data_IF_472857424316
#
_entry.id   IF_472857424316
#
_cell.length_a   1.000
_cell.length_b   1.000
_cell.length_c   1.000
_cell.angle_alpha   90.00
_cell.angle_beta   90.00
_cell.angle_gamma   90.00
#
_symmetry.space_group_name_H-M   'P 1'
#
loop_
_entity.id
_entity.type
_entity.pdbx_description
1 polymer ?
#
# COMPACT_ATOMS: atom_id res chain seq x y z
N UNK A 1 20.93 3.61 19.80
CA UNK A 1 19.98 4.33 18.62
C UNK A 1 19.95 3.10 17.33
N UNK A 2 19.79 1.85 17.52
CA UNK A 2 19.70 0.83 16.55
C UNK A 2 18.41 0.54 15.86
N UNK A 3 16.83 0.90 17.03
CA UNK A 3 15.87 0.23 16.65
C UNK A 3 14.89 1.55 15.76
N UNK A 4 15.93 2.88 15.70
CA UNK A 4 15.46 3.53 14.85
C UNK A 4 15.15 3.67 13.43
N UNK A 5 16.72 3.27 12.85
CA UNK A 5 16.88 2.79 11.68
C UNK A 5 16.47 1.33 11.41
N UNK A 6 15.86 0.85 11.73
CA UNK A 6 15.10 -0.77 11.74
C UNK A 6 13.73 -0.23 11.34
N UNK A 7 13.19 0.80 12.45
CA UNK A 7 11.64 1.09 11.92
C UNK A 7 11.91 2.13 10.33
N UNK A 8 12.67 2.95 10.44
CA UNK A 8 12.60 3.00 8.86
C UNK A 8 12.92 2.37 7.92
N UNK A 9 13.70 0.90 7.90
CA UNK A 9 14.39 0.16 6.69
C UNK A 9 12.77 -0.20 6.52
N UNK A 10 11.88 -0.74 7.68
CA UNK A 10 10.23 -1.00 7.61
C UNK A 10 9.56 0.18 6.57
N UNK A 11 9.42 0.88 7.03
CA UNK A 11 8.53 1.89 6.83
C UNK A 11 8.77 2.08 5.13
N UNK A 12 10.38 2.51 4.72
CA UNK A 12 10.49 2.05 3.30
C UNK A 12 9.86 0.71 2.56
N UNK A 13 10.04 -0.06 3.11
CA UNK A 13 9.35 -1.32 2.63
C UNK A 13 7.82 -0.91 2.62
N UNK A 14 7.14 -0.83 3.74
CA UNK A 14 5.93 -0.80 3.67
C UNK A 14 6.03 0.55 2.71
N UNK A 15 5.83 1.48 2.25
CA UNK A 15 5.92 2.49 1.18
C UNK A 15 6.29 1.19 -0.42
N UNK A 16 7.01 0.67 -0.33
CA UNK A 16 7.90 -0.51 -1.86
C UNK A 16 6.23 -1.16 -1.98
N UNK A 17 5.86 -1.69 -1.38
CA UNK A 17 5.61 -2.98 -1.17
C UNK A 17 3.62 -2.23 -1.21
N UNK A 18 3.18 -0.86 -1.13
CA UNK A 18 2.25 0.00 -1.36
C UNK A 18 2.16 -0.08 -2.59
N UNK A 19 2.95 0.39 -3.34
CA UNK A 19 3.45 0.91 -4.47
C UNK A 19 3.15 -0.52 -5.40
N UNK A 20 3.75 -1.86 -5.40
CA UNK A 20 3.96 -2.57 -5.89
C UNK A 20 2.86 -3.52 -5.89
N UNK A 21 1.68 -3.33 -4.58
CA UNK A 21 0.13 -3.29 -4.23
C UNK A 21 -0.87 -3.15 -5.39
N UNK A 22 -0.39 -1.83 -5.08
CA UNK A 22 -1.35 -0.60 -5.98
C UNK A 22 -1.16 -1.14 -7.76
N UNK A 23 0.27 -1.37 -8.25
CA UNK A 23 1.05 -1.57 -9.46
C UNK A 23 -0.06 -2.70 -10.15
N UNK A 24 0.50 -4.00 -8.94
CA UNK A 24 -0.12 -5.23 -9.44
C UNK A 24 -1.94 -5.32 -9.32
N UNK A 25 -2.83 -4.61 -8.16
CA UNK A 25 -3.99 -4.60 -8.19
C UNK A 25 -4.51 -3.66 -9.57
N UNK A 26 -3.58 -2.82 -10.13
CA UNK A 26 -4.21 -2.04 -11.39
C UNK A 26 -3.63 -3.21 -12.48
N UNK A 27 -2.28 -3.68 -12.41
CA UNK A 27 -2.60 -5.02 -13.88
C UNK A 27 -3.87 -5.72 -13.68
N UNK A 28 -4.17 -6.09 -12.97
CA UNK A 28 -5.39 -7.74 -12.58
C UNK A 28 -6.58 -6.99 -13.19
N UNK A 29 -7.07 -5.69 -12.90
CA UNK A 29 -8.12 -4.46 -13.16
C UNK A 29 -7.74 -4.54 -14.76
N UNK A 30 -6.81 -4.23 -15.21
CA UNK A 30 -6.29 -3.81 -16.30
C UNK A 30 -6.82 -5.39 -17.47
N UNK A 31 -6.29 -6.27 -16.88
CA UNK A 31 -6.61 -7.64 -17.12
C UNK A 31 -8.17 -8.18 -17.70
N UNK A 32 -8.74 -8.27 -16.39
CA UNK A 32 -9.99 -8.48 -16.10
C UNK A 32 -10.87 -7.78 -17.15
N UNK A 33 -11.01 -6.26 -17.38
CA UNK A 33 -11.67 -5.44 -18.12
C UNK A 33 -11.16 -5.19 -19.54
N UNK A 34 -10.00 -6.26 -19.71
CA UNK A 34 -9.27 -6.04 -21.41
C UNK A 34 -8.87 -4.71 -21.76
N UNK A 35 -8.65 -4.04 -20.81
CA UNK A 35 -8.23 -2.02 -20.99
C UNK A 35 -6.75 -1.94 -20.94
N UNK A 36 -6.35 -0.56 -21.17
CA UNK A 36 -5.07 -0.53 -20.99
C UNK A 36 -5.09 0.67 -19.72
N UNK A 37 -3.62 -0.09 -18.90
CA UNK A 37 -2.90 0.40 -17.68
C UNK A 37 -3.64 2.10 -17.67
N UNK A 38 -3.25 2.62 -18.93
CA UNK A 38 -3.33 4.35 -18.82
C UNK A 38 -5.33 4.19 -18.29
N UNK A 39 -5.87 3.73 -19.17
CA UNK A 39 -7.26 3.82 -19.21
C UNK A 39 -8.17 3.34 -17.81
N UNK A 40 -7.08 2.01 -16.91
CA UNK A 40 -7.59 1.67 -15.66
C UNK A 40 -7.48 3.09 -14.63
N UNK A 41 -5.79 3.51 -14.89
CA UNK A 41 -5.38 5.02 -13.99
C UNK A 41 -6.55 6.07 -14.02
N UNK A 42 -6.77 6.45 -15.39
CA UNK A 42 -8.28 7.65 -15.65
C UNK A 42 -9.48 7.16 -14.87
N UNK A 43 -9.65 6.18 -14.72
CA UNK A 43 -10.36 5.53 -14.33
C UNK A 43 -10.52 6.16 -12.91
N UNK A 44 -9.54 5.24 -12.20
CA UNK A 44 -8.96 5.47 -11.00
C UNK A 44 -9.06 6.66 -10.21
N UNK A 45 -8.44 7.69 -11.07
CA UNK A 45 -8.33 9.22 -10.66
C UNK A 45 -9.09 9.91 -10.50
N UNK A 46 -9.87 9.78 -11.78
CA UNK A 46 -11.25 10.59 -12.62
C UNK A 46 -12.27 9.96 -11.49
N UNK A 47 -12.73 9.08 -11.29
CA UNK A 47 -13.38 8.22 -10.12
C UNK A 47 -13.00 8.39 -9.25
N UNK A 48 -14.28 8.05 -7.97
CA UNK A 48 -13.94 8.33 -6.33
C UNK A 48 -13.18 7.06 -5.99
N UNK A 49 -12.74 6.27 -6.76
CA UNK A 49 -12.35 4.73 -6.96
C UNK A 49 -10.64 4.42 -6.50
N UNK A 50 -10.30 5.75 -6.36
CA UNK A 50 -8.36 6.23 -6.03
C UNK A 50 -8.18 5.29 -4.43
N UNK A 51 -9.08 5.41 -3.65
CA UNK A 51 -9.23 5.47 -2.85
C UNK A 51 -9.18 3.54 -2.14
N UNK A 52 -10.24 3.31 -3.69
CA UNK A 52 -10.50 1.61 -3.50
C UNK A 52 -8.70 0.99 -3.79
N UNK A 53 -8.37 1.56 -4.95
CA UNK A 53 -7.40 1.39 -5.31
C UNK A 53 -6.10 1.54 -4.67
N UNK A 54 -5.96 2.58 -3.70
CA UNK A 54 -4.58 2.38 -3.04
C UNK A 54 -4.90 1.15 -1.53
N UNK A 55 -6.10 0.74 -1.12
CA UNK A 55 -6.77 -0.07 0.22
C UNK A 55 -6.19 -1.63 -0.30
N UNK A 56 -6.57 -1.25 -1.74
CA UNK A 56 -6.11 -2.93 -2.32
C UNK A 56 -4.73 -3.08 -2.34
N UNK A 57 -3.76 -1.41 -2.58
CA UNK A 57 -2.31 -1.65 -2.98
C UNK A 57 -1.24 -1.99 -1.41
N UNK A 58 -2.73 -1.48 -0.47
CA UNK A 58 -1.76 -1.46 0.98
C UNK A 58 -1.80 -2.85 1.51
N UNK A 59 -3.09 -3.44 0.73
CA UNK A 59 -3.24 -5.00 1.05
C UNK A 59 -2.05 -5.50 1.42
N UNK A 60 -1.05 -5.37 0.01
CA UNK A 60 0.28 -6.30 -0.24
C UNK A 60 1.54 -5.76 1.17
N UNK A 61 0.69 -4.79 1.82
CA UNK A 61 2.16 -4.64 3.07
C UNK A 61 1.99 -5.54 4.31
N UNK A 62 0.72 -6.25 4.45
CA UNK A 62 0.29 -7.37 5.10
C UNK A 62 1.72 -8.94 4.98
N UNK A 63 1.81 -9.33 4.11
CA UNK A 63 3.16 -9.67 3.19
C UNK A 63 4.45 -9.14 4.00
N UNK A 64 4.64 -8.79 3.74
CA UNK A 64 6.03 -7.73 4.26
C UNK A 64 6.07 -7.66 5.71
N UNK A 65 4.93 -7.37 6.69
CA UNK A 65 4.62 -7.60 7.77
C UNK A 65 4.67 -8.66 8.74
N UNK A 66 4.24 -9.52 7.99
CA UNK A 66 3.95 -10.90 8.30
C UNK A 66 5.72 -11.35 8.60
N UNK A 67 5.99 -11.27 7.21
CA UNK A 67 7.39 -11.41 6.86
C UNK A 67 8.13 -11.00 7.67
N UNK A 68 8.63 -9.69 7.79
CA UNK A 68 9.21 -9.53 9.38
C UNK A 68 9.19 -9.75 10.73
N UNK A 69 7.68 -10.69 10.94
CA UNK A 69 7.18 -11.20 12.08
C UNK A 69 7.77 -12.47 12.17
N UNK A 70 7.73 -13.28 11.10
CA UNK A 70 8.49 -14.49 10.71
C UNK A 70 9.91 -14.55 11.42
N UNK A 71 10.89 -13.72 11.06
CA UNK A 71 12.03 -12.99 11.16
C UNK A 71 12.22 -12.86 11.86
N UNK A 72 11.52 -12.42 13.23
CA UNK A 72 11.64 -11.53 14.54
C UNK A 72 12.20 -10.45 14.42
N UNK A 73 12.09 -9.54 13.21
CA UNK A 73 12.51 -8.52 12.72
C UNK A 73 10.85 -7.36 12.93
N UNK A 74 11.07 -7.31 14.28
CA UNK A 74 9.82 -6.49 15.24
C UNK A 74 10.01 -5.27 15.14
N UNK A 75 10.92 -4.23 14.79
CA UNK A 75 11.05 -2.71 14.61
C UNK A 75 10.40 -2.78 13.33
N UNK A 76 10.89 -3.63 12.13
CA UNK A 76 10.81 -3.70 10.43
C UNK A 76 9.45 -3.41 10.76
N UNK A 77 8.86 -4.61 11.53
CA UNK A 77 7.13 -4.83 10.87
C UNK A 77 6.37 -3.89 11.85
N UNK A 78 7.14 -2.91 12.68
CA UNK A 78 6.50 -2.02 13.13
C UNK A 78 6.42 -0.71 12.21
N UNK A 79 7.76 -0.32 11.65
CA UNK A 79 8.01 0.11 10.36
C UNK A 79 6.62 0.30 9.50
N UNK A 80 6.59 -1.44 8.76
CA UNK A 80 5.54 -1.57 7.85
C UNK A 80 4.31 -0.92 8.71
N UNK A 81 3.82 -1.24 10.06
CA UNK A 81 2.33 -0.84 10.29
C UNK A 81 2.12 0.82 10.48
N UNK A 82 3.00 1.37 10.64
CA UNK A 82 2.64 2.83 11.02
C UNK A 82 2.60 3.60 9.64
N UNK A 83 2.94 2.85 8.34
CA UNK A 83 2.56 2.98 7.22
C UNK A 83 1.63 2.51 6.46
N UNK A 84 1.22 1.91 6.87
CA UNK A 84 -0.05 1.01 6.83
C UNK A 84 -1.08 1.95 7.25
N UNK A 85 -1.06 1.95 8.71
CA UNK A 85 -2.13 2.95 9.32
C UNK A 85 -2.03 4.60 8.81
N UNK A 86 -0.75 5.29 8.55
CA UNK A 86 -0.75 6.66 7.87
C UNK A 86 -1.55 6.63 6.37
N UNK A 87 -1.38 5.47 5.76
CA UNK A 87 -1.94 5.77 4.39
C UNK A 87 -3.44 5.02 4.06
N UNK A 88 -3.93 4.10 5.59
CA UNK A 88 -5.44 3.97 5.68
C UNK A 88 -6.23 5.56 6.12
N UNK A 89 -5.23 5.85 7.20
CA UNK A 89 -6.34 7.27 7.85
C UNK A 89 -6.53 8.28 6.30
N UNK A 90 -4.74 8.41 5.62
CA UNK A 90 -5.38 9.14 4.61
C UNK A 90 -6.13 9.24 3.86
N UNK A 91 -6.75 7.64 3.32
CA UNK A 91 -7.57 7.06 2.23
C UNK A 91 -8.82 7.71 3.27
N UNK A 92 -9.26 7.51 4.04
CA UNK A 92 -10.24 7.60 5.04
C UNK A 92 -10.65 8.94 5.36
N UNK A 93 -9.58 10.46 4.96
CA UNK A 93 -9.79 11.07 5.21
C UNK A 93 -10.19 11.83 3.71
N UNK A 94 -9.70 11.70 2.69
CA UNK A 94 -9.82 11.64 1.33
C UNK A 94 -11.34 11.26 0.97
N UNK A 95 -11.27 10.03 1.36
CA UNK A 95 -13.34 9.21 0.84
C UNK A 95 -14.06 9.85 1.87
N UNK A 96 -14.03 11.01 2.74
CA UNK A 96 -15.14 11.42 3.88
C UNK A 96 -15.05 12.75 3.39
N UNK A 97 -13.69 13.49 2.74
CA UNK A 97 -13.94 14.65 2.51
C UNK A 97 -13.59 15.04 1.45
N UNK A 98 -13.36 14.62 -0.06
CA UNK A 98 -13.32 14.80 -0.83
C UNK A 98 -14.27 14.31 -1.89
#
# INVERSE_FOLDING_TARGET
MKNKKEVIIGAITGLCTTILGTFLYLMLVAYQRNASLGAVWDFATDGSEISSVIVFGTALNFASFFGFLHFNKEAHAKGVLIVTILTGVAVLIHKVFG
#
